data_IF_010307894556
#
_entry.id   IF_010307894556
#
_cell.length_a   1.000
_cell.length_b   1.000
_cell.length_c   1.000
_cell.angle_alpha   90.00
_cell.angle_beta   90.00
_cell.angle_gamma   90.00
#
_symmetry.space_group_name_H-M   'P 1'
#
loop_
_entity.id
_entity.type
_entity.pdbx_description
1 polymer ?
#
# COMPACT_ATOMS: atom_id res chain seq x y z
N UNK A 1 -6.70 -5.72 -3.77
CA UNK A 1 -8.38 -5.41 -4.27
C UNK A 1 -8.85 -6.62 -3.40
N UNK A 2 -9.82 -6.62 -2.56
CA UNK A 2 -10.81 -7.71 -2.46
C UNK A 2 -12.05 -8.26 -2.90
N UNK A 3 -11.80 -9.88 -2.60
CA UNK A 3 -13.15 -10.33 -3.62
C UNK A 3 -12.77 -10.82 -5.21
N UNK A 4 -11.35 -10.57 -5.91
CA UNK A 4 -10.74 -10.30 -6.99
C UNK A 4 -11.91 -11.37 -7.61
N UNK A 5 -11.46 -12.81 -7.13
CA UNK A 5 -11.46 -14.08 -8.17
C UNK A 5 -13.48 -14.09 -7.94
N UNK A 6 -14.58 -13.67 -6.76
CA UNK A 6 -15.71 -13.79 -7.10
C UNK A 6 -15.91 -12.71 -7.98
N UNK A 7 -15.68 -11.19 -7.85
CA UNK A 7 -15.70 -10.31 -8.93
C UNK A 7 -15.62 -11.01 -10.13
N UNK A 8 -14.57 -11.67 -10.88
CA UNK A 8 -14.28 -12.14 -12.24
C UNK A 8 -15.66 -13.39 -12.46
N UNK A 9 -16.20 -13.96 -11.92
CA UNK A 9 -17.15 -14.71 -11.37
C UNK A 9 -18.49 -13.74 -11.77
N UNK A 10 -18.48 -13.30 -10.99
CA UNK A 10 -19.79 -12.03 -11.60
C UNK A 10 -20.09 -11.25 -12.64
N UNK A 11 -18.98 -10.56 -13.15
CA UNK A 11 -18.73 -9.50 -13.48
C UNK A 11 -18.59 -10.20 -15.42
N UNK A 12 -17.04 -10.99 -15.32
CA UNK A 12 -16.91 -12.03 -16.42
C UNK A 12 -15.66 -11.20 -16.79
N UNK A 13 -14.64 -11.79 -17.56
CA UNK A 13 -13.63 -11.25 -17.50
C UNK A 13 -13.40 -9.86 -18.43
N UNK A 14 -13.90 -9.75 -19.35
CA UNK A 14 -13.02 -8.07 -20.18
C UNK A 14 -14.00 -6.66 -18.91
N UNK A 15 -15.13 -7.20 -17.96
CA UNK A 15 -14.95 -5.74 -16.88
C UNK A 15 -14.12 -6.12 -15.85
N UNK A 16 -13.56 -7.60 -15.30
CA UNK A 16 -12.50 -7.85 -14.68
C UNK A 16 -11.17 -7.01 -14.88
N UNK A 17 -10.41 -7.06 -16.41
CA UNK A 17 -9.75 -6.62 -16.85
C UNK A 17 -9.53 -5.06 -17.02
N UNK A 18 -11.01 -4.32 -16.78
CA UNK A 18 -11.02 -3.12 -17.23
C UNK A 18 -11.06 -2.63 -16.08
N UNK A 19 -12.10 -3.00 -14.68
CA UNK A 19 -11.66 -2.75 -13.34
C UNK A 19 -10.27 -2.93 -12.64
N UNK A 20 -9.43 -3.91 -13.23
CA UNK A 20 -7.89 -3.93 -12.75
C UNK A 20 -7.32 -2.92 -13.13
N UNK A 21 -7.36 -2.79 -14.69
CA UNK A 21 -6.59 -1.86 -15.42
C UNK A 21 -6.85 -0.46 -14.67
N UNK A 22 -7.95 0.15 -14.45
CA UNK A 22 -8.43 1.63 -13.83
C UNK A 22 -7.73 1.82 -12.37
N UNK A 23 -7.81 0.29 -11.78
CA UNK A 23 -7.46 0.24 -9.81
C UNK A 23 -5.96 0.08 -10.18
N UNK A 24 -5.36 -0.52 -10.87
CA UNK A 24 -4.15 -0.65 -11.00
C UNK A 24 -3.10 0.26 -11.20
N UNK A 25 -3.52 1.63 -12.47
CA UNK A 25 -2.97 2.82 -12.58
C UNK A 25 -3.62 3.54 -11.99
N UNK A 26 -4.32 3.99 -10.94
CA UNK A 26 -4.54 5.00 -10.28
C UNK A 26 -3.94 4.35 -8.76
N UNK A 27 -4.31 3.58 -8.33
CA UNK A 27 -2.94 3.12 -6.89
C UNK A 27 -1.43 3.40 -7.37
N UNK A 28 -1.22 3.14 -8.74
CA UNK A 28 0.43 3.32 -9.44
C UNK A 28 0.61 4.72 -9.66
N UNK A 29 0.01 5.64 -9.83
CA UNK A 29 -0.06 7.25 -9.77
C UNK A 29 0.06 7.66 -8.28
N UNK A 30 -0.65 6.84 -7.37
CA UNK A 30 -0.63 7.84 -5.89
C UNK A 30 1.00 7.29 -5.74
N UNK A 31 1.51 6.38 -5.74
CA UNK A 31 2.97 5.40 -4.70
C UNK A 31 3.92 6.85 -5.64
N UNK A 32 3.69 7.02 -6.92
CA UNK A 32 4.64 7.82 -7.65
C UNK A 32 4.50 8.88 -7.20
N UNK A 33 3.51 9.59 -7.15
CA UNK A 33 3.44 11.19 -6.31
C UNK A 33 4.05 10.63 -5.23
N UNK A 34 3.69 10.00 -4.23
CA UNK A 34 4.54 10.18 -2.91
C UNK A 34 6.12 9.44 -2.88
N UNK A 35 6.45 9.26 -4.48
CA UNK A 35 8.43 9.21 -4.68
C UNK A 35 8.18 7.55 -3.57
N UNK A 36 7.04 6.66 -3.95
CA UNK A 36 7.66 5.08 -3.90
C UNK A 36 8.21 4.45 -4.86
N UNK A 37 8.42 3.36 -4.68
CA UNK A 37 9.24 2.06 -5.64
C UNK A 37 8.58 1.42 -5.47
N UNK A 38 7.78 0.97 -7.00
CA UNK A 38 7.25 -0.52 -6.74
C UNK A 38 8.45 -1.92 -7.50
N UNK A 39 7.96 -2.58 -6.17
CA UNK A 39 8.91 -3.60 -6.31
C UNK A 39 7.99 -5.03 -7.40
N UNK A 40 7.20 -5.37 -7.13
CA UNK A 40 5.85 -5.97 -7.51
C UNK A 40 4.69 -5.65 -7.83
N UNK A 41 3.85 -6.28 -8.98
CA UNK A 41 2.45 -5.91 -8.85
C UNK A 41 1.99 -7.50 -8.84
N UNK A 42 1.54 -8.19 -7.89
CA UNK A 42 1.33 -9.78 -7.71
C UNK A 42 -0.20 -10.08 -7.71
N UNK A 43 -0.79 -10.40 -9.02
CA UNK A 43 -2.49 -10.05 -9.46
C UNK A 43 -3.03 -8.77 -8.61
N UNK A 44 -3.98 -8.52 -8.05
CA UNK A 44 -4.42 -7.43 -7.43
C UNK A 44 -3.83 -6.44 -6.59
N UNK A 45 -2.51 -6.94 -5.97
CA UNK A 45 -1.39 -6.71 -5.11
C UNK A 45 -0.91 -5.68 -5.61
N UNK A 46 -0.07 -4.86 -5.44
CA UNK A 46 0.54 -3.68 -5.51
C UNK A 46 1.91 -3.93 -4.21
N UNK A 47 2.83 -3.95 -4.48
CA UNK A 47 4.16 -4.03 -3.20
C UNK A 47 4.98 -2.63 -4.09
N UNK A 48 4.96 -1.80 -2.56
CA UNK A 48 6.24 -0.54 -2.79
C UNK A 48 6.96 -0.40 -1.40
N UNK A 49 8.19 0.34 -1.59
CA UNK A 49 8.47 0.62 -0.67
C UNK A 49 9.15 2.16 -0.71
N UNK A 50 9.31 2.52 0.39
CA UNK A 50 10.02 4.07 0.32
C UNK A 50 11.41 3.53 1.66
N UNK A 51 12.02 5.11 1.08
CA UNK A 51 13.50 4.77 2.46
C UNK A 51 14.73 4.37 1.11
N UNK A 52 15.71 4.35 1.99
CA UNK A 52 16.90 3.80 1.27
C UNK A 52 18.53 4.17 2.34
N UNK A 53 19.51 4.02 1.23
CA UNK A 53 20.34 4.21 2.44
C UNK A 53 21.09 5.74 2.47
N UNK A 54 21.09 6.07 4.13
CA UNK A 54 21.94 7.20 4.05
C UNK A 54 22.85 7.49 4.86
N UNK A 55 23.43 8.67 5.16
CA UNK A 55 24.55 9.11 6.12
C UNK A 55 24.03 8.56 7.28
N UNK A 56 25.03 8.59 8.44
CA UNK A 56 24.30 8.11 9.75
C UNK A 56 23.80 9.10 10.68
N UNK A 57 24.01 10.29 10.55
CA UNK A 57 23.80 11.71 11.14
C UNK A 57 22.10 11.90 10.21
N UNK A 58 21.89 11.65 9.02
CA UNK A 58 20.93 12.03 8.20
C UNK A 58 19.66 10.43 8.86
N UNK A 59 20.08 9.33 9.36
CA UNK A 59 19.12 8.07 8.91
C UNK A 59 17.49 8.51 9.96
N UNK A 60 17.74 8.97 11.02
CA UNK A 60 16.13 8.99 11.27
C UNK A 60 15.05 10.03 10.71
N UNK A 61 15.81 10.72 10.12
CA UNK A 61 15.13 11.81 9.66
C UNK A 61 14.51 10.96 8.37
N UNK A 62 15.19 10.31 7.38
CA UNK A 62 15.01 9.76 6.20
C UNK A 62 14.07 8.46 6.80
N UNK A 63 14.23 7.92 7.82
CA UNK A 63 13.32 6.99 8.16
C UNK A 63 11.97 7.85 8.44
N UNK A 64 11.74 9.00 9.20
CA UNK A 64 10.71 9.09 9.03
C UNK A 64 10.18 9.90 8.12
N UNK A 65 10.55 10.08 7.20
CA UNK A 65 10.19 10.88 6.23
C UNK A 65 10.02 9.46 5.12
N UNK A 66 10.17 8.36 5.53
CA UNK A 66 9.99 7.01 4.34
C UNK A 66 8.60 6.35 5.14
N UNK A 67 8.20 6.62 6.10
CA UNK A 67 7.23 5.80 7.26
C UNK A 67 5.92 7.00 7.10
N UNK A 68 6.23 7.87 6.97
CA UNK A 68 5.27 9.17 6.76
C UNK A 68 4.96 9.11 5.24
N UNK A 69 5.53 8.74 4.38
CA UNK A 69 5.60 8.87 3.20
C UNK A 69 4.19 7.88 2.95
N UNK A 70 5.02 6.62 3.44
CA UNK A 70 4.53 5.20 3.00
C UNK A 70 2.89 5.53 3.61
N UNK A 71 2.65 5.77 5.23
CA UNK A 71 1.30 5.88 5.75
C UNK A 71 0.35 7.11 4.54
N UNK A 72 0.62 8.18 3.96
CA UNK A 72 0.11 9.33 3.76
C UNK A 72 -0.72 8.38 2.29
N UNK A 73 0.61 7.73 1.28
CA UNK A 73 -0.15 7.52 0.46
C UNK A 73 -1.26 5.95 0.95
N UNK A 74 -1.08 5.20 1.60
CA UNK A 74 -2.01 4.50 2.10
C UNK A 74 -2.99 5.29 2.53
N UNK A 75 -3.78 6.29 2.84
CA UNK A 75 -4.45 6.75 2.92
C UNK A 75 -5.06 7.76 1.80
N UNK A 76 -4.53 8.23 0.92
CA UNK A 76 -4.80 8.79 -0.32
C UNK A 76 -5.15 7.65 -1.12
N UNK A 77 -4.33 6.27 -1.34
CA UNK A 77 -5.15 5.32 -1.96
C UNK A 77 -6.54 5.30 -1.69
N UNK A 78 -6.97 5.19 -0.54
CA UNK A 78 -8.33 4.68 0.19
C UNK A 78 -9.39 5.94 -0.61
N UNK A 79 -8.83 7.39 -0.54
CA UNK A 79 -9.49 8.59 -0.96
C UNK A 79 -10.08 8.03 -2.33
N UNK A 80 -8.58 7.59 -3.13
CA UNK A 80 -8.65 7.90 -4.52
C UNK A 80 -9.85 6.65 -4.87
N UNK A 81 -9.73 5.31 -3.97
CA UNK A 81 -10.41 4.17 -4.26
C UNK A 81 -12.33 4.49 -4.24
N UNK A 82 -12.39 5.38 -2.88
CA UNK A 82 -13.22 6.05 -3.40
C UNK A 82 -14.14 6.96 -4.07
N UNK A 83 -13.08 7.90 -3.92
CA UNK A 83 -13.56 9.09 -5.11
C UNK A 83 -13.33 9.01 -6.46
N UNK A 84 -12.31 8.24 -7.07
CA UNK A 84 -12.25 7.94 -8.64
C UNK A 84 -12.55 6.61 -8.78
N UNK A 85 -11.88 5.71 -8.31
CA UNK A 85 -12.16 4.14 -9.11
C UNK A 85 -13.42 3.77 -8.79
N UNK A 86 -14.09 3.83 -8.37
CA UNK A 86 -15.07 2.90 -7.88
C UNK A 86 -16.30 4.61 -7.90
N UNK A 87 -15.78 5.78 -8.82
CA UNK A 87 -16.86 6.54 -9.75
C UNK A 87 -16.95 5.93 -10.98
N UNK A 88 -15.16 5.63 -10.97
CA UNK A 88 -15.46 5.05 -12.85
C UNK A 88 -16.36 3.77 -13.29
N UNK A 89 -16.02 2.96 -12.15
CA UNK A 89 -16.44 2.00 -12.10
C UNK A 89 -18.24 1.23 -11.95
N UNK A 90 -19.02 2.37 -11.17
CA UNK A 90 -20.72 3.17 -11.55
C UNK A 90 -20.57 3.17 -12.45
N UNK A 91 -20.16 4.31 -13.37
CA UNK A 91 -20.19 5.08 -14.75
C UNK A 91 -20.11 4.32 -15.76
N UNK A 92 -18.53 3.46 -15.85
CA UNK A 92 -18.75 2.05 -16.87
C UNK A 92 -19.07 1.21 -16.93
N UNK A 93 -20.53 1.09 -15.66
CA UNK A 93 -20.87 -0.20 -15.25
C UNK A 93 -20.11 -1.72 -15.00
N UNK A 94 -19.11 -1.35 -14.29
CA UNK A 94 -17.90 -2.13 -14.32
C UNK A 94 -18.32 -3.45 -13.27
N UNK A 95 -19.18 -3.37 -12.82
CA UNK A 95 -19.87 -4.07 -11.03
C UNK A 95 -19.88 -3.53 -10.63
N UNK A 96 -19.93 -4.08 -9.12
CA UNK A 96 -20.09 -3.96 -7.64
C UNK A 96 -18.65 -2.88 -7.79
N UNK A 97 -18.36 -1.64 -6.58
CA UNK A 97 -17.43 -0.67 -6.13
C UNK A 97 -16.35 -2.35 -5.86
N UNK A 98 -15.17 -1.91 -5.27
CA UNK A 98 -14.11 -2.06 -5.09
C UNK A 98 -13.49 -2.16 -3.65
N UNK A 99 -12.90 -2.87 -2.54
CA UNK A 99 -12.90 -2.31 -1.35
C UNK A 99 -10.98 -2.67 -1.44
N UNK A 100 -10.25 -2.13 -1.12
CA UNK A 100 -8.91 -2.70 -0.59
C UNK A 100 -8.45 -2.54 0.49
N UNK A 101 -7.31 -3.13 0.89
CA UNK A 101 -6.85 -3.35 2.49
C UNK A 101 -5.22 -3.00 2.57
N UNK A 102 -4.76 -2.19 2.93
CA UNK A 102 -3.35 -1.71 3.16
C UNK A 102 -2.82 -1.69 4.17
N UNK A 103 -1.32 -2.61 4.11
CA UNK A 103 -0.48 -2.90 5.51
C UNK A 103 0.51 -1.70 5.01
N UNK A 104 1.61 -1.43 6.20
CA UNK A 104 2.53 -0.26 5.99
C UNK A 104 3.29 -0.69 7.10
N UNK A 105 4.83 -1.45 7.09
CA UNK A 105 5.41 -1.72 7.72
C UNK A 105 7.11 -1.45 7.85
N UNK A 106 7.72 -1.00 9.16
CA UNK A 106 9.19 -0.82 8.69
C UNK A 106 10.13 -2.03 9.45
N UNK A 107 11.11 -2.28 8.56
CA UNK A 107 11.68 -2.69 8.87
C UNK A 107 13.26 -2.58 7.88
N UNK A 108 14.42 -3.44 8.22
CA UNK A 108 15.82 -3.88 7.09
C UNK A 108 15.00 -4.58 5.75
N UNK A 109 15.15 -4.11 5.01
CA UNK A 109 14.98 -4.78 3.43
C UNK A 109 16.27 -5.24 2.50
N UNK A 110 16.16 -6.27 2.00
CA UNK A 110 17.50 -6.43 1.13
C UNK A 110 16.47 -6.27 -0.46
N UNK A 111 16.77 -5.18 -0.80
CA UNK A 111 15.93 -5.73 -2.24
C UNK A 111 16.96 -5.47 -3.93
N UNK A 112 16.79 -7.05 -4.37
CA UNK A 112 18.22 -7.50 -5.04
C UNK A 112 17.16 -7.72 -6.51
N UNK A 113 18.11 -8.11 -7.46
CA UNK A 113 17.64 -9.16 -8.47
C UNK A 113 18.20 -9.95 -8.27
N UNK A 114 17.08 -10.72 -9.00
CA UNK A 114 17.03 -12.59 -9.00
C UNK A 114 17.31 -12.98 -10.13
N UNK A 115 17.33 -14.07 -10.95
CA UNK A 115 18.01 -14.14 -12.52
C UNK A 115 18.84 -14.62 -13.02
N UNK A 116 19.01 -15.08 -14.29
CA UNK A 116 19.92 -15.05 -15.07
C UNK A 116 20.11 -13.61 -16.30
N UNK A 117 21.62 -13.80 -16.41
CA UNK A 117 21.51 -12.78 -17.23
C UNK A 117 20.18 -12.47 -18.60
N UNK A 118 19.87 -11.35 -19.04
CA UNK A 118 18.55 -10.79 -19.67
C UNK A 118 17.28 -11.41 -19.51
N UNK A 119 17.04 -12.16 -18.08
CA UNK A 119 15.78 -12.73 -17.56
C UNK A 119 16.04 -12.53 -15.91
N UNK A 120 15.70 -11.34 -15.14
CA UNK A 120 15.88 -11.30 -14.16
C UNK A 120 14.85 -10.67 -13.08
N UNK A 121 14.27 -10.67 -12.04
CA UNK A 121 12.99 -9.93 -11.29
C UNK A 121 14.07 -9.09 -9.93
N UNK A 122 13.17 -8.03 -10.04
CA UNK A 122 13.31 -7.24 -8.95
C UNK A 122 12.47 -8.06 -7.94
N UNK A 123 13.41 -8.32 -6.44
CA UNK A 123 12.72 -8.85 -5.27
C UNK A 123 13.00 -8.33 -4.17
N UNK A 124 12.25 -8.46 -2.94
CA UNK A 124 12.42 -7.77 -1.36
C UNK A 124 12.50 -8.82 -1.04
N UNK A 125 13.29 -9.08 0.10
CA UNK A 125 13.51 -9.91 0.87
C UNK A 125 13.94 -8.98 2.64
N UNK A 126 12.31 -9.56 3.41
CA UNK A 126 12.34 -9.24 5.02
C UNK A 126 10.95 -9.30 5.42
N UNK A 127 11.47 -9.83 7.05
CA UNK A 127 10.27 -10.12 7.88
C UNK A 127 8.70 -9.21 7.76
N UNK A 128 9.06 -8.10 7.39
CA UNK A 128 8.38 -7.09 7.27
C UNK A 128 7.50 -7.02 5.98
N UNK A 129 7.97 -7.59 5.08
CA UNK A 129 6.88 -7.74 3.66
C UNK A 129 6.24 -8.64 3.70
N UNK A 130 6.11 -9.42 4.95
CA UNK A 130 5.38 -10.78 4.82
C UNK A 130 4.34 -10.01 6.08
N UNK A 131 4.71 -9.31 6.71
CA UNK A 131 3.78 -8.46 7.33
C UNK A 131 3.03 -7.91 7.19
N UNK A 132 3.48 -6.82 6.24
CA UNK A 132 2.78 -5.66 5.48
C UNK A 132 1.39 -6.62 4.66
N UNK A 133 2.13 -7.62 3.95
CA UNK A 133 0.92 -8.74 3.03
C UNK A 133 -0.22 -9.21 3.85
N UNK A 134 0.15 -9.66 5.19
CA UNK A 134 -0.26 -10.05 6.43
C UNK A 134 -1.45 -8.78 6.45
N UNK A 135 -0.71 -7.82 6.84
CA UNK A 135 -1.66 -6.88 7.57
C UNK A 135 -2.97 -6.55 6.07
N UNK A 136 -2.43 -5.74 4.97
CA UNK A 136 -3.02 -5.77 4.12
C UNK A 136 -4.39 -6.70 3.89
N UNK A 137 -3.86 -8.22 3.92
CA UNK A 137 -5.48 -9.18 3.76
C UNK A 137 -6.14 -9.11 4.95
N UNK A 138 -5.63 -8.73 6.13
CA UNK A 138 -6.70 -8.46 7.26
C UNK A 138 -7.86 -7.44 7.26
N UNK A 139 -7.41 -6.79 6.90
CA UNK A 139 -8.47 -5.53 6.41
C UNK A 139 -9.13 -4.55 5.34
N UNK A 140 -10.30 -4.08 5.91
CA UNK A 140 -11.12 -3.39 4.68
C UNK A 140 -11.29 -1.90 4.37
N UNK A 141 -11.10 -1.40 3.53
CA UNK A 141 -10.96 0.15 3.30
C UNK A 141 -10.01 0.90 4.60
N UNK A 142 -9.25 0.13 5.25
CA UNK A 142 -8.40 0.39 6.14
C UNK A 142 -6.77 0.81 5.60
N UNK A 143 -5.99 1.44 6.41
CA UNK A 143 -4.45 1.46 6.41
C UNK A 143 -4.18 1.18 7.89
N UNK A 144 -3.26 -0.47 7.41
CA UNK A 144 -2.79 -1.09 9.08
C UNK A 144 -1.12 -0.95 8.96
N UNK A 145 -1.08 -0.16 10.20
CA UNK A 145 0.54 0.18 10.89
C UNK A 145 1.14 -0.76 11.55
N UNK A 146 2.44 -1.18 11.81
CA UNK A 146 3.00 -1.66 12.56
C UNK A 146 3.76 -0.31 13.61
N UNK A 147 3.71 -1.16 14.93
CA UNK A 147 4.35 0.01 15.67
C UNK A 147 5.55 0.80 15.78
N UNK A 148 6.42 -0.46 14.78
CA UNK A 148 7.71 0.52 14.13
C UNK A 148 7.30 1.79 13.49
N UNK A 149 6.31 1.97 12.49
CA UNK A 149 5.86 2.98 11.76
C UNK A 149 5.00 3.24 12.34
N UNK A 150 4.32 4.02 13.49
CA UNK A 150 4.43 4.76 14.57
C UNK A 150 4.89 5.60 15.41
N UNK A 151 6.03 4.55 15.81
CA UNK A 151 7.19 5.13 16.80
C UNK A 151 8.20 5.91 15.84
N UNK A 152 8.22 5.97 15.09
CA UNK A 152 8.84 6.33 13.54
C UNK A 152 8.08 7.57 13.00
N UNK A 153 6.60 7.42 13.28
CA UNK A 153 6.11 8.48 12.49
C UNK A 153 6.58 10.39 13.26
N UNK A 154 6.76 10.88 12.10
CA UNK A 154 7.00 12.70 12.68
C UNK A 154 5.86 13.34 13.77
N UNK A 155 6.51 13.70 14.62
CA UNK A 155 5.98 14.41 15.51
C UNK A 155 5.69 15.50 15.17
N UNK A 156 4.39 16.43 14.95
CA UNK A 156 3.33 17.45 14.88
C UNK A 156 2.90 18.42 15.48
N UNK A 157 2.83 19.21 16.10
CA UNK A 157 1.63 20.21 16.53
C UNK A 157 0.75 19.90 15.72
N UNK A 158 -0.90 19.80 16.22
CA UNK A 158 -2.25 20.25 14.77
C UNK A 158 -1.84 18.96 13.96
N UNK A 159 -1.22 17.85 13.74
CA UNK A 159 -1.29 17.39 12.72
C UNK A 159 -2.48 16.12 12.92
N UNK A 160 -3.24 15.80 11.50
CA UNK A 160 -4.10 15.16 11.17
C UNK A 160 -4.90 14.25 11.49
N UNK A 161 -3.04 13.36 11.61
CA UNK A 161 -3.27 12.13 11.28
C UNK A 161 -3.12 11.25 13.11
N UNK A 162 -3.97 10.59 13.04
CA UNK A 162 -4.28 9.59 14.36
C UNK A 162 -3.63 7.74 13.94
N UNK A 163 -3.28 7.43 15.18
CA UNK A 163 -3.09 6.15 15.26
C UNK A 163 -4.14 5.12 16.27
N UNK A 164 -5.00 4.84 16.04
CA UNK A 164 -5.87 3.92 16.61
C UNK A 164 -5.56 2.36 17.04
N UNK A 165 -4.96 2.03 18.35
CA UNK A 165 -4.52 0.98 18.47
C UNK A 165 -5.95 -0.25 17.63
N UNK A 166 -5.22 -1.47 17.48
CA UNK A 166 -5.85 -3.18 16.74
C UNK A 166 -5.88 -4.19 18.10
N UNK A 167 -6.68 -4.04 18.70
CA UNK A 167 -7.12 -4.72 19.74
C UNK A 167 -6.46 -6.54 19.40
N UNK A 168 -5.05 -6.98 20.54
CA UNK A 168 -4.74 -8.13 20.24
C UNK A 168 -3.49 -8.28 19.39
N UNK A 169 -3.29 -7.30 18.75
CA UNK A 169 -2.35 -6.75 17.79
C UNK A 169 -1.03 -5.31 18.06
N UNK A 170 0.11 -6.07 17.96
CA UNK A 170 1.11 -4.58 18.30
C UNK A 170 1.35 -4.00 16.50
N UNK A 171 -0.29 -3.54 16.35
CA UNK A 171 -0.45 -2.96 14.91
C UNK A 171 -1.64 -1.68 15.76
N UNK A 172 -1.38 -0.57 14.43
CA UNK A 172 -2.67 0.24 14.49
C UNK A 172 -2.73 1.30 13.17
N UNK A 173 -4.25 1.22 13.40
CA UNK A 173 -5.23 2.11 12.25
C UNK A 173 -4.60 3.06 12.14
N UNK A 174 -3.98 3.58 10.30
CA UNK A 174 -3.95 4.88 10.78
C UNK A 174 -5.03 5.95 9.65
N UNK A 175 -5.52 7.18 10.21
CA UNK A 175 -6.66 7.75 9.84
C UNK A 175 -6.54 8.78 10.13
N UNK A 176 -7.32 10.53 8.84
CA UNK A 176 -7.05 11.31 9.05
C UNK A 176 -8.36 11.78 9.48
N UNK A 177 -7.94 12.87 10.64
CA UNK A 177 -9.39 13.31 10.67
C UNK A 177 -9.97 14.11 9.85
#
# INVERSE_FOLDING_TARGET
MRDSTLRAQNVGAEKTFLTMHVYLTALLEVIKFYHGKVIDIMGDGIMAFWGGRAAREEENMVKAIAVKKAGLCGRDMLAVREKVINEIIDKEDLGAPINIGIGVTFDSVIVTKIGIPNSYDVKAFGDCINVASKYSSKVTNKVKVSKKVKNLWPKSEGGTIHFYPVHGEDAYYLTSK
#
